data_IF_774952196092
#
_entry.id   IF_774952196092
#
_cell.length_a   1.000
_cell.length_b   1.000
_cell.length_c   1.000
_cell.angle_alpha   90.00
_cell.angle_beta   90.00
_cell.angle_gamma   90.00
#
_symmetry.space_group_name_H-M   'P 1'
#
loop_
_entity.id
_entity.type
_entity.pdbx_description
1 polymer ?
#
# COMPACT_ATOMS: atom_id res chain seq x y z
N UNK A 1 10.18 23.80 -2.57
CA UNK A 1 10.39 22.78 -3.13
C UNK A 1 9.52 21.65 -3.08
N UNK A 2 8.40 21.40 -3.46
CA UNK A 2 7.13 20.09 -2.98
C UNK A 2 6.27 19.29 -4.21
N UNK A 3 6.98 19.80 -5.27
CA UNK A 3 5.92 19.65 -6.51
C UNK A 3 6.59 18.45 -7.92
N UNK A 4 7.52 17.47 -7.26
CA UNK A 4 7.77 15.87 -7.82
C UNK A 4 7.12 15.32 -7.75
N UNK A 5 5.86 15.13 -6.95
CA UNK A 5 5.42 13.85 -6.92
C UNK A 5 3.62 13.97 -8.26
N UNK A 6 3.47 14.71 -9.27
CA UNK A 6 2.66 14.64 -10.10
C UNK A 6 2.73 13.93 -11.26
N UNK A 7 3.77 13.08 -11.72
CA UNK A 7 4.13 12.07 -13.28
C UNK A 7 4.27 10.60 -12.72
N UNK A 8 3.73 9.97 -11.52
CA UNK A 8 3.46 8.58 -11.74
C UNK A 8 1.98 8.48 -11.63
N UNK A 9 1.49 8.07 -13.01
CA UNK A 9 0.35 8.00 -13.17
C UNK A 9 -0.30 6.22 -12.56
N UNK A 10 0.28 5.64 -12.00
CA UNK A 10 0.29 4.34 -11.92
C UNK A 10 -0.32 4.41 -10.26
N UNK A 11 0.45 5.33 -9.44
CA UNK A 11 -0.26 5.88 -8.20
C UNK A 11 -1.55 5.21 -7.63
N UNK A 12 -2.46 4.67 -7.39
CA UNK A 12 -4.04 4.35 -6.85
C UNK A 12 -4.38 5.58 -5.77
N UNK A 13 -4.29 6.58 -6.13
CA UNK A 13 -5.29 7.60 -4.87
C UNK A 13 -6.62 7.30 -4.89
N UNK A 14 -6.98 6.23 -3.56
CA UNK A 14 -8.21 6.05 -3.52
C UNK A 14 -8.10 4.95 -2.43
N UNK A 15 -9.48 4.05 -2.12
CA UNK A 15 -9.26 2.90 -0.82
C UNK A 15 -8.58 1.92 -1.28
N UNK A 16 -8.29 0.78 -0.46
CA UNK A 16 -7.94 -0.09 -1.37
C UNK A 16 -9.07 -1.06 -1.92
N UNK A 17 -8.83 -1.87 -2.96
CA UNK A 17 -9.87 -2.92 -2.96
C UNK A 17 -9.98 -4.04 -2.76
N UNK A 18 -11.41 -4.08 -2.52
CA UNK A 18 -11.29 -5.72 -1.91
C UNK A 18 -10.29 -6.96 -1.70
N UNK A 19 -9.91 -6.91 -3.31
CA UNK A 19 -8.58 -7.60 -3.27
C UNK A 19 -7.29 -7.07 -2.90
N UNK A 20 -7.57 -5.71 -3.16
CA UNK A 20 -5.85 -5.44 -2.02
C UNK A 20 -5.89 -5.51 -0.87
N UNK A 21 -6.87 -5.58 0.07
CA UNK A 21 -7.65 -5.60 1.19
C UNK A 21 -6.89 -7.06 1.69
N UNK A 22 -8.09 -8.06 1.12
CA UNK A 22 -7.65 -9.53 1.03
C UNK A 22 -6.08 -9.67 1.38
N UNK A 23 -5.22 -9.17 0.09
CA UNK A 23 -3.95 -9.48 0.20
C UNK A 23 -2.79 -8.63 1.11
N UNK A 24 -3.43 -7.72 1.66
CA UNK A 24 -2.80 -7.17 3.04
C UNK A 24 -3.03 -7.78 4.48
N UNK A 25 -4.08 -8.69 4.30
CA UNK A 25 -4.67 -8.90 5.76
C UNK A 25 -3.62 -10.33 5.73
N UNK A 26 -3.62 -11.12 4.53
CA UNK A 26 -3.15 -12.43 4.36
C UNK A 26 -1.77 -12.22 4.31
N UNK A 27 -1.26 -11.17 3.78
CA UNK A 27 0.15 -11.20 4.01
C UNK A 27 0.48 -10.34 5.13
N UNK A 28 0.18 -9.75 5.75
CA UNK A 28 0.16 -9.14 7.04
C UNK A 28 0.29 -10.16 8.52
N UNK A 29 -0.43 -11.21 7.93
CA UNK A 29 -0.45 -12.58 9.20
C UNK A 29 0.45 -13.43 8.50
N UNK A 30 0.95 -13.31 7.39
CA UNK A 30 2.59 -14.01 7.07
C UNK A 30 3.80 -13.40 7.70
N UNK A 31 3.48 -12.12 7.27
CA UNK A 31 4.76 -11.27 7.24
C UNK A 31 4.78 -10.40 9.01
N UNK A 32 3.69 -10.40 9.41
CA UNK A 32 3.86 -9.35 10.61
C UNK A 32 3.95 -7.49 9.72
N UNK A 33 4.61 -6.65 10.69
CA UNK A 33 4.73 -5.20 10.22
C UNK A 33 5.56 -4.94 8.76
N UNK A 34 5.59 -5.89 8.02
CA UNK A 34 6.83 -5.25 6.96
C UNK A 34 5.93 -5.09 5.78
N UNK A 35 5.74 -4.04 6.12
CA UNK A 35 5.47 -3.14 5.18
C UNK A 35 5.76 -2.48 3.85
N UNK A 36 6.86 -2.47 3.81
CA UNK A 36 7.48 -2.44 2.75
C UNK A 36 7.63 -3.62 1.69
N UNK A 37 7.78 -4.90 2.34
CA UNK A 37 7.82 -6.04 1.39
C UNK A 37 6.06 -6.36 1.00
N UNK A 38 5.26 -6.46 1.97
CA UNK A 38 3.60 -5.98 1.53
C UNK A 38 3.69 -5.26 0.51
N UNK A 39 3.76 -4.05 0.22
CA UNK A 39 3.94 -2.94 -0.63
C UNK A 39 4.31 -3.16 -2.20
N UNK A 40 5.89 -3.87 -2.02
CA UNK A 40 6.38 -4.37 -3.15
C UNK A 40 4.98 -5.97 -3.78
N UNK A 41 3.85 -6.21 -3.59
CA UNK A 41 2.89 -7.20 -3.70
C UNK A 41 1.48 -6.50 -4.39
N UNK A 42 1.46 -5.42 -4.18
CA UNK A 42 0.63 -4.10 -4.41
C UNK A 42 0.86 -2.91 -5.04
N UNK A 43 0.93 -3.55 -6.32
CA UNK A 43 1.35 -2.58 -7.07
C UNK A 43 0.69 -1.20 -7.73
N UNK A 44 1.40 0.07 -7.52
CA UNK A 44 0.77 1.41 -6.98
C UNK A 44 0.37 1.84 -5.87
N UNK A 45 0.35 0.92 -4.89
CA UNK A 45 0.53 0.67 -3.17
C UNK A 45 1.68 1.41 -2.35
N UNK A 46 2.27 2.09 -1.99
CA UNK A 46 3.48 1.89 -0.92
C UNK A 46 3.26 1.82 0.19
N UNK A 47 4.25 1.63 0.82
CA UNK A 47 4.64 1.12 2.38
C UNK A 47 3.61 1.74 3.55
N UNK A 48 3.66 3.26 3.47
CA UNK A 48 3.11 4.18 4.32
C UNK A 48 1.58 4.34 4.34
N UNK A 49 0.92 3.64 2.71
CA UNK A 49 -0.46 3.38 2.85
C UNK A 49 -1.36 2.61 3.37
N UNK A 50 -0.18 1.59 3.22
CA UNK A 50 -0.50 -0.03 3.69
C UNK A 50 -0.24 0.32 5.44
N UNK A 51 0.91 0.64 5.66
CA UNK A 51 0.38 1.14 7.37
C UNK A 51 -0.27 2.18 7.69
N UNK A 52 -0.57 3.17 6.91
CA UNK A 52 -1.66 3.51 7.52
C UNK A 52 -3.17 3.31 7.39
N UNK A 53 -3.63 2.55 6.51
CA UNK A 53 -4.76 1.22 6.38
C UNK A 53 -4.59 0.71 7.66
N UNK A 54 -3.84 0.27 8.32
CA UNK A 54 -3.74 -0.62 8.97
C UNK A 54 -3.70 -0.09 10.65
N UNK A 55 -3.83 0.91 10.98
CA UNK A 55 -3.48 2.32 11.88
C UNK A 55 -4.83 3.30 11.90
N UNK A 56 -5.96 2.89 11.20
CA UNK A 56 -6.92 3.72 10.47
C UNK A 56 -8.11 2.56 11.21
#
# INVERSE_FOLDING_TARGET
LRWINYLRPDLKRGNFTGDEDELIIRLHALLGNKWSLIAGQLPGRTDNEIKNYWNT
#
